data_IF_937836506513
#
_entry.id   IF_937836506513
#
_cell.length_a   1.000
_cell.length_b   1.000
_cell.length_c   1.000
_cell.angle_alpha   90.00
_cell.angle_beta   90.00
_cell.angle_gamma   90.00
#
_symmetry.space_group_name_H-M   'P 1'
#
loop_
_entity.id
_entity.type
_entity.pdbx_description
1 polymer ?
#
# COMPACT_ATOMS: atom_id res chain seq x y z
N UNK A 1 39.17 0.08 12.48
CA UNK A 1 38.67 -1.20 12.16
C UNK A 1 38.00 -0.30 10.78
N UNK A 2 38.01 -1.16 9.57
CA UNK A 2 37.42 -0.72 8.39
C UNK A 2 36.42 -1.24 8.15
N UNK A 3 35.10 -0.42 8.48
CA UNK A 3 33.97 -0.44 7.91
C UNK A 3 33.67 -1.26 6.68
N UNK A 4 32.96 -2.72 6.41
CA UNK A 4 33.09 -3.24 4.86
C UNK A 4 32.31 -2.37 4.24
N UNK A 5 32.28 -1.38 3.49
CA UNK A 5 31.90 -0.71 2.58
C UNK A 5 31.11 -1.73 1.78
N UNK A 6 29.97 -2.43 1.69
CA UNK A 6 29.50 -3.02 0.55
C UNK A 6 29.00 -1.80 -0.74
N UNK A 7 29.25 -2.03 -1.71
CA UNK A 7 28.95 -1.31 -2.96
C UNK A 7 27.01 -1.73 -3.46
N UNK A 8 26.70 -0.68 -3.87
CA UNK A 8 25.04 -0.92 -4.28
C UNK A 8 25.52 -0.29 -5.64
N UNK A 9 25.72 -0.87 -6.97
CA UNK A 9 25.19 -1.22 -8.20
C UNK A 9 24.50 -0.96 -9.03
N UNK A 10 23.61 0.16 -9.32
CA UNK A 10 22.37 0.40 -10.02
C UNK A 10 22.53 0.22 -11.83
N UNK A 11 21.85 -0.32 -12.72
CA UNK A 11 22.18 0.32 -13.61
C UNK A 11 20.87 0.88 -14.06
N UNK A 12 20.69 2.44 -15.02
CA UNK A 12 19.85 2.95 -14.87
C UNK A 12 19.98 3.07 -16.34
N UNK A 13 18.65 3.88 -16.93
CA UNK A 13 18.34 4.76 -18.23
C UNK A 13 18.58 5.71 -18.28
N UNK A 14 19.69 6.25 -19.33
CA UNK A 14 20.01 7.88 -19.64
C UNK A 14 19.54 8.84 -19.01
N UNK A 15 18.20 8.81 -19.31
CA UNK A 15 17.31 9.90 -19.10
C UNK A 15 17.09 9.84 -17.43
N UNK A 16 16.72 8.80 -17.17
CA UNK A 16 16.26 8.37 -15.68
C UNK A 16 17.62 8.98 -14.56
N UNK A 17 18.98 8.61 -15.49
CA UNK A 17 20.05 9.37 -14.72
C UNK A 17 20.19 10.86 -14.74
N UNK A 18 19.83 11.51 -15.86
CA UNK A 18 19.97 12.80 -16.26
C UNK A 18 18.80 13.92 -15.53
N UNK A 19 17.58 13.22 -14.70
CA UNK A 19 16.65 13.53 -13.91
C UNK A 19 17.03 13.42 -12.52
N UNK A 20 17.72 12.77 -11.79
CA UNK A 20 18.28 12.05 -10.76
C UNK A 20 18.97 13.10 -10.62
N UNK A 21 20.30 13.59 -11.49
CA UNK A 21 21.75 14.73 -11.02
C UNK A 21 20.75 15.97 -11.17
N UNK A 22 20.08 16.16 -11.86
CA UNK A 22 19.14 17.88 -11.79
C UNK A 22 18.09 17.68 -10.53
N UNK A 23 17.77 16.55 -10.02
CA UNK A 23 17.08 16.69 -8.73
C UNK A 23 18.29 16.78 -7.45
N UNK A 24 18.84 16.55 -8.08
CA UNK A 24 20.32 15.84 -6.83
C UNK A 24 20.82 17.49 -6.38
N UNK A 25 21.20 18.03 -7.50
CA UNK A 25 21.89 19.48 -7.93
C UNK A 25 20.71 20.77 -7.30
N UNK A 26 19.57 20.21 -7.65
CA UNK A 26 18.43 21.47 -7.45
C UNK A 26 18.00 21.39 -5.66
N UNK A 27 18.59 19.97 -4.81
CA UNK A 27 18.43 19.93 -3.72
C UNK A 27 19.92 20.16 -3.04
N UNK A 28 21.30 20.53 -3.73
CA UNK A 28 22.65 20.79 -3.09
C UNK A 28 23.48 19.46 -2.76
N UNK A 29 22.68 18.58 -2.95
CA UNK A 29 23.31 17.68 -2.27
C UNK A 29 24.03 16.55 -3.91
N UNK A 30 24.78 15.39 -3.57
CA UNK A 30 25.13 14.73 -4.34
C UNK A 30 24.61 13.46 -4.44
N UNK A 31 24.62 13.34 -5.81
CA UNK A 31 23.38 12.05 -6.51
C UNK A 31 23.70 10.90 -5.83
N UNK A 32 24.62 10.23 -5.25
CA UNK A 32 24.63 9.23 -4.01
C UNK A 32 23.91 9.39 -2.89
N UNK A 33 24.41 10.85 -2.45
CA UNK A 33 23.62 11.06 -1.43
C UNK A 33 22.00 10.92 -1.37
N UNK A 34 21.36 11.57 -2.17
CA UNK A 34 19.77 11.88 -2.84
C UNK A 34 19.34 10.23 -3.01
N UNK A 35 20.14 9.28 -3.64
CA UNK A 35 19.90 8.07 -4.18
C UNK A 35 19.41 7.04 -2.74
N UNK A 36 20.53 7.37 -1.52
CA UNK A 36 20.54 7.13 -0.36
C UNK A 36 19.40 7.63 0.66
N UNK A 37 18.81 8.55 0.40
CA UNK A 37 17.92 9.44 1.49
C UNK A 37 16.72 9.06 0.81
N UNK A 38 16.56 9.10 -0.54
CA UNK A 38 14.84 8.42 -1.50
C UNK A 38 14.79 6.81 -0.74
N UNK A 39 16.16 6.19 -1.02
CA UNK A 39 16.24 4.77 -0.56
C UNK A 39 15.52 4.69 1.11
N UNK A 40 16.32 5.45 1.93
CA UNK A 40 15.67 4.88 3.10
C UNK A 40 14.65 5.42 3.72
N UNK A 41 13.95 6.65 2.72
CA UNK A 41 12.99 7.06 3.07
C UNK A 41 11.34 6.29 2.79
N UNK A 42 11.75 5.61 1.41
CA UNK A 42 10.90 4.59 0.75
C UNK A 42 10.75 3.59 2.01
N UNK A 43 12.23 2.93 2.41
CA UNK A 43 12.29 1.69 3.36
C UNK A 43 11.63 2.38 5.03
N UNK A 44 11.85 3.68 5.31
CA UNK A 44 11.20 4.01 6.33
C UNK A 44 9.46 3.98 6.26
N UNK A 45 8.87 4.30 5.11
CA UNK A 45 7.83 4.45 4.93
C UNK A 45 7.25 2.84 4.29
N UNK A 46 8.08 2.02 3.79
CA UNK A 46 7.27 0.65 3.60
C UNK A 46 7.12 0.04 4.77
N UNK A 47 8.20 0.05 5.93
CA UNK A 47 8.08 -0.78 7.29
C UNK A 47 6.55 0.10 8.19
N UNK A 48 6.51 1.43 8.17
CA UNK A 48 5.69 2.10 8.60
C UNK A 48 4.37 1.52 8.33
N UNK A 49 4.42 0.97 6.87
CA UNK A 49 3.36 0.90 6.06
C UNK A 49 2.64 -0.75 6.68
N UNK A 50 3.73 -1.38 7.34
CA UNK A 50 4.22 -2.91 7.82
C UNK A 50 3.32 -2.84 9.64
N UNK A 51 3.91 -1.73 9.58
CA UNK A 51 3.24 -0.76 11.34
C UNK A 51 1.94 -0.48 11.56
N UNK A 52 1.11 0.15 10.12
CA UNK A 52 0.22 0.83 10.21
C UNK A 52 -0.73 -0.52 9.58
N UNK A 53 -0.45 -1.07 8.97
CA UNK A 53 -1.40 -2.46 8.51
C UNK A 53 -1.78 -2.80 9.91
N UNK A 54 -3.01 -3.29 9.81
CA UNK A 54 -4.09 -4.00 11.45
C UNK A 54 -2.99 -5.40 10.58
N UNK A 55 -1.88 -5.98 11.96
CA UNK A 55 -1.93 -7.30 11.89
C UNK A 55 -3.10 -8.02 12.41
N UNK A 56 -3.82 -8.30 11.08
CA UNK A 56 -4.88 -9.10 11.44
C UNK A 56 -4.56 -10.49 11.80
N UNK A 57 -4.18 -10.28 13.20
CA UNK A 57 -4.36 -11.63 14.16
C UNK A 57 -4.96 -12.44 13.85
N UNK A 58 -5.05 -14.10 14.10
CA UNK A 58 -5.79 -15.22 13.72
C UNK A 58 -6.90 -14.77 14.49
N UNK A 59 -6.73 -14.08 15.71
CA UNK A 59 -7.65 -13.62 16.78
C UNK A 59 -8.32 -12.62 16.32
N UNK A 60 -8.21 -11.99 15.97
CA UNK A 60 -9.01 -10.27 15.02
C UNK A 60 -10.17 -10.93 14.01
N UNK A 61 -9.25 -11.96 13.19
CA UNK A 61 -10.16 -12.35 12.29
C UNK A 61 -11.09 -13.67 12.75
N UNK A 62 -10.74 -14.30 13.59
CA UNK A 62 -12.45 -15.20 14.33
C UNK A 62 -13.03 -14.30 15.38
N UNK A 63 -12.42 -12.67 15.43
CA UNK A 63 -14.00 -12.12 16.09
C UNK A 63 -14.75 -11.58 15.11
N UNK A 64 -13.85 -11.09 14.08
CA UNK A 64 -14.44 -10.51 12.61
C UNK A 64 -15.33 -12.00 12.15
N UNK A 65 -15.05 -13.02 12.04
CA UNK A 65 -15.78 -14.15 11.38
C UNK A 65 -17.15 -14.25 12.89
N UNK A 66 -16.96 -14.23 13.64
CA UNK A 66 -18.15 -14.49 14.88
C UNK A 66 -18.89 -13.48 15.37
N UNK A 67 -18.34 -12.03 14.93
CA UNK A 67 -19.59 -10.92 14.54
C UNK A 67 -20.29 -11.18 13.22
N UNK A 68 -19.78 -11.30 12.02
CA UNK A 68 -20.35 -11.70 10.69
C UNK A 68 -22.00 -13.05 11.48
N UNK A 69 -21.07 -14.27 11.92
CA UNK A 69 -21.81 -15.26 11.84
C UNK A 69 -23.11 -14.57 12.84
N UNK A 70 -23.08 -13.79 14.44
CA UNK A 70 -23.93 -13.44 14.75
C UNK A 70 -24.75 -12.22 14.42
N UNK A 71 -24.14 -11.19 13.25
CA UNK A 71 -25.03 -10.48 12.77
C UNK A 71 -25.87 -10.69 11.64
N UNK A 72 -25.22 -12.14 10.81
CA UNK A 72 -26.28 -12.60 9.98
C UNK A 72 -26.95 -14.45 10.31
N UNK A 73 -26.27 -14.20 11.59
CA UNK A 73 -27.04 -15.90 11.93
C UNK A 73 -26.81 -17.14 11.37
N UNK A 74 -25.73 -17.04 10.48
CA UNK A 74 -25.25 -17.81 9.56
C UNK A 74 -25.97 -18.22 8.37
N UNK A 75 -26.74 -17.13 7.69
CA UNK A 75 -27.05 -17.10 6.28
C UNK A 75 -26.10 -16.47 5.76
N UNK A 76 -25.59 -17.27 4.49
CA UNK A 76 -24.90 -16.63 3.51
C UNK A 76 -25.63 -15.69 2.86
N UNK A 77 -25.17 -14.25 2.82
CA UNK A 77 -25.89 -12.99 2.16
C UNK A 77 -26.93 -13.60 0.98
N UNK A 78 -28.34 -13.53 1.01
CA UNK A 78 -28.45 -14.28 -0.68
C UNK A 78 -27.82 -13.08 -1.78
N UNK A 79 -26.96 -14.05 -2.81
CA UNK A 79 -26.54 -13.30 -3.67
C UNK A 79 -25.23 -12.82 -3.72
N UNK A 80 -24.85 -13.43 -4.64
CA UNK A 80 -23.23 -12.43 -5.17
C UNK A 80 -23.18 -11.14 -5.10
N UNK A 81 -22.03 -10.84 -4.16
CA UNK A 81 -22.13 -9.22 -3.83
C UNK A 81 -22.28 -8.13 -5.28
N UNK A 82 -22.21 -9.01 -6.57
CA UNK A 82 -22.93 -8.32 -7.36
C UNK A 82 -23.98 -7.89 -7.58
N UNK A 83 -24.78 -8.77 -7.30
CA UNK A 83 -26.29 -9.37 -7.53
C UNK A 83 -26.79 -8.01 -6.66
N UNK A 84 -26.11 -7.83 -5.39
CA UNK A 84 -26.60 -6.64 -4.19
C UNK A 84 -26.55 -5.44 -4.52
N UNK A 85 -25.50 -5.10 -5.11
CA UNK A 85 -25.19 -3.71 -5.91
C UNK A 85 -25.93 -3.73 -7.47
N UNK A 86 -26.60 -4.87 -8.11
CA UNK A 86 -26.87 -4.53 -9.25
C UNK A 86 -28.77 -4.08 -8.48
N UNK A 87 -29.27 -5.12 -7.31
CA UNK A 87 -30.60 -4.82 -6.75
C UNK A 87 -30.56 -3.02 -6.14
N UNK A 88 -29.42 -2.74 -5.63
CA UNK A 88 -29.31 -1.23 -4.79
C UNK A 88 -29.14 -0.34 -6.00
N UNK A 89 -28.84 -0.37 -7.04
CA UNK A 89 -29.00 0.42 -8.89
C UNK A 89 -30.34 0.55 -9.01
N UNK A 90 -31.03 -0.46 -9.56
CA UNK A 90 -32.62 -0.57 -9.70
C UNK A 90 -32.93 0.49 -8.50
N UNK A 91 -33.60 -0.24 -7.02
CA UNK A 91 -33.69 0.74 -5.98
C UNK A 91 -33.89 2.35 -6.26
N UNK A 92 -32.44 2.90 -6.34
CA UNK A 92 -32.10 4.37 -6.36
C UNK A 92 -32.64 4.79 -8.20
N UNK A 93 -32.93 3.88 -8.93
CA UNK A 93 -33.55 3.97 -10.50
C UNK A 93 -35.00 4.85 -10.19
N UNK A 94 -35.65 3.74 -9.21
CA UNK A 94 -36.81 4.03 -9.42
C UNK A 94 -37.15 5.02 -8.17
N UNK A 95 -36.56 5.49 -7.27
CA UNK A 95 -36.69 6.60 -6.09
C UNK A 95 -35.92 8.04 -7.06
N UNK A 96 -35.66 7.79 -7.92
CA UNK A 96 -34.86 9.04 -8.75
C UNK A 96 -35.94 9.23 -10.26
N UNK A 97 -36.81 8.63 -10.39
CA UNK A 97 -38.15 8.81 -11.38
C UNK A 97 -39.48 9.36 -11.01
#
# INVERSE_FOLDING_TARGET
MSANKTRFTLDMDPMFQKRLKVIAALKGVSMRQYCLSAVSQALDKDEAIDEERPRFNEETLDRLFALRDKIFEGRKLPGDSADLLREAREIRARELG
#
